data_IF_701947496835
#
_entry.id   IF_701947496835
#
_cell.length_a   1.000
_cell.length_b   1.000
_cell.length_c   1.000
_cell.angle_alpha   90.00
_cell.angle_beta   90.00
_cell.angle_gamma   90.00
#
_symmetry.space_group_name_H-M   'P 1'
#
loop_
_entity.id
_entity.type
_entity.pdbx_description
1 polymer ?
#
# COMPACT_ATOMS: atom_id res chain seq x y z
N UNK A 1 11.37 85.06 -36.49
CA UNK A 1 10.53 85.57 -35.57
C UNK A 1 9.08 85.14 -35.49
N UNK A 2 8.05 84.16 -34.82
CA UNK A 2 8.30 83.86 -33.12
C UNK A 2 7.73 81.91 -33.57
N UNK A 3 8.49 81.25 -33.26
CA UNK A 3 8.34 79.82 -33.05
C UNK A 3 8.10 79.61 -31.43
N UNK A 4 7.01 79.73 -31.39
CA UNK A 4 6.87 79.76 -29.64
C UNK A 4 5.04 79.49 -29.37
N UNK A 5 4.17 79.03 -30.66
CA UNK A 5 2.60 78.91 -30.25
C UNK A 5 2.26 77.53 -30.85
N UNK A 6 2.77 76.51 -30.53
CA UNK A 6 2.43 75.07 -30.79
C UNK A 6 2.82 74.17 -30.28
N UNK A 7 3.01 73.93 -29.00
CA UNK A 7 3.10 73.41 -27.90
C UNK A 7 2.43 73.35 -26.50
N UNK A 8 1.63 73.18 -26.10
CA UNK A 8 0.47 73.18 -25.18
C UNK A 8 -0.81 72.65 -25.37
N UNK A 9 -1.08 71.35 -26.08
CA UNK A 9 -2.34 70.34 -26.42
C UNK A 9 -2.04 68.81 -26.61
N UNK A 10 -1.02 68.63 -26.05
CA UNK A 10 -1.02 66.72 -26.42
C UNK A 10 -0.71 66.25 -25.51
N UNK A 11 -0.65 67.07 -24.10
CA UNK A 11 -0.57 66.35 -22.70
C UNK A 11 -1.16 65.86 -21.97
N UNK A 12 -2.76 65.85 -22.16
CA UNK A 12 -3.74 65.74 -21.67
C UNK A 12 -4.58 64.07 -22.05
N UNK A 13 -3.80 63.49 -22.96
CA UNK A 13 -4.80 62.48 -23.39
C UNK A 13 -4.28 60.91 -22.92
N UNK A 14 -3.13 61.06 -22.44
CA UNK A 14 -2.22 59.71 -22.07
C UNK A 14 -1.94 59.40 -20.31
N UNK A 15 -2.86 60.28 -19.82
CA UNK A 15 -3.24 59.91 -18.08
C UNK A 15 -4.25 59.04 -17.91
N UNK A 16 -5.18 59.20 -18.84
CA UNK A 16 -6.53 58.34 -19.11
C UNK A 16 -6.83 56.68 -19.01
N UNK A 17 -5.49 56.41 -19.51
CA UNK A 17 -5.44 55.11 -20.26
C UNK A 17 -4.37 53.73 -19.04
N UNK A 18 -3.83 54.10 -18.42
CA UNK A 18 -3.40 53.50 -17.55
C UNK A 18 -3.88 52.84 -16.18
N UNK A 19 -4.89 53.20 -16.08
CA UNK A 19 -5.63 52.63 -14.30
C UNK A 19 -7.04 51.75 -14.65
N UNK A 20 -7.02 51.28 -15.80
CA UNK A 20 -8.47 50.24 -16.00
C UNK A 20 -7.25 48.95 -16.52
N UNK A 21 -6.39 48.79 -16.46
CA UNK A 21 -5.73 47.44 -16.33
C UNK A 21 -5.29 46.57 -15.02
N UNK A 22 -5.26 47.36 -13.87
CA UNK A 22 -4.87 47.08 -12.50
C UNK A 22 -5.54 46.22 -11.96
N UNK A 23 -6.79 45.74 -12.49
CA UNK A 23 -8.40 45.33 -11.47
C UNK A 23 -8.39 43.58 -11.81
N UNK A 24 -7.91 42.84 -12.67
CA UNK A 24 -7.38 41.48 -12.70
C UNK A 24 -6.49 40.55 -12.35
N UNK A 25 -5.96 40.82 -11.62
CA UNK A 25 -5.23 40.05 -10.61
C UNK A 25 -5.91 40.22 -9.83
N UNK A 26 -6.77 38.23 -9.79
CA UNK A 26 -6.97 37.66 -8.54
C UNK A 26 -5.68 37.34 -8.04
N UNK A 27 -4.88 37.70 -7.39
CA UNK A 27 -4.17 36.63 -5.76
C UNK A 27 -5.11 35.80 -5.97
N UNK A 28 -5.09 34.78 -6.40
CA UNK A 28 -5.34 33.06 -5.34
C UNK A 28 -4.31 33.39 -4.02
N UNK A 29 -5.17 33.61 -3.14
CA UNK A 29 -4.53 33.50 -1.56
C UNK A 29 -4.77 32.12 -1.68
N UNK A 30 -3.41 31.27 -1.80
CA UNK A 30 -2.96 30.29 -1.60
C UNK A 30 -2.94 30.61 0.44
N UNK A 31 -3.94 30.27 0.83
CA UNK A 31 -3.92 30.43 2.57
C UNK A 31 -3.26 29.31 3.02
N UNK A 32 -2.29 29.82 3.52
CA UNK A 32 -1.08 28.85 3.89
C UNK A 32 -1.45 28.52 5.43
N UNK A 33 -2.15 27.10 4.88
CA UNK A 33 -3.01 26.45 6.09
C UNK A 33 -1.41 26.20 7.07
N UNK A 34 -1.60 26.95 8.10
CA UNK A 34 -0.42 26.55 8.93
C UNK A 34 -0.43 24.94 9.56
N UNK A 35 0.95 24.15 9.04
CA UNK A 35 0.52 22.95 9.86
C UNK A 35 0.30 22.44 11.27
N UNK A 36 -0.30 22.17 11.76
CA UNK A 36 -0.19 22.23 13.37
C UNK A 36 0.52 20.66 13.50
N UNK A 37 0.56 20.15 13.06
CA UNK A 37 0.80 18.32 13.46
C UNK A 37 1.58 17.58 12.50
N UNK A 38 2.60 17.11 12.39
CA UNK A 38 3.38 16.24 11.99
C UNK A 38 2.87 14.84 12.27
N UNK A 39 2.72 14.04 11.00
CA UNK A 39 2.00 12.82 11.04
C UNK A 39 2.94 11.53 10.44
N UNK A 40 3.68 10.99 11.34
CA UNK A 40 4.80 9.71 10.37
C UNK A 40 4.33 8.37 10.28
N UNK A 41 3.99 8.16 8.98
CA UNK A 41 3.38 6.78 8.77
C UNK A 41 4.05 5.99 7.84
N UNK A 42 4.39 4.71 8.26
CA UNK A 42 5.28 3.80 7.70
C UNK A 42 4.51 2.76 6.99
N UNK A 43 5.55 2.62 5.83
CA UNK A 43 4.36 2.09 4.53
C UNK A 43 5.54 1.13 3.70
N UNK A 44 4.96 0.46 3.13
CA UNK A 44 6.08 -0.30 1.75
C UNK A 44 6.04 0.77 0.62
N UNK A 45 6.63 0.69 -0.39
CA UNK A 45 6.85 1.81 -1.52
C UNK A 45 5.55 1.57 -2.61
N UNK A 46 4.96 0.04 -2.80
CA UNK A 46 3.88 -0.34 -3.86
C UNK A 46 3.02 -1.38 -3.00
N UNK A 47 1.74 -1.24 -3.22
CA UNK A 47 0.76 0.39 -3.23
C UNK A 47 0.67 0.98 -1.98
N UNK A 48 1.39 0.99 -0.78
CA UNK A 48 1.25 1.42 0.29
C UNK A 48 1.44 3.16 0.23
N UNK A 49 2.66 3.33 0.23
CA UNK A 49 3.30 4.58 0.26
C UNK A 49 2.46 5.48 -1.10
N UNK A 50 2.19 4.53 -2.11
CA UNK A 50 1.58 5.58 -2.95
C UNK A 50 0.05 5.84 -2.80
N UNK A 51 -0.79 5.03 -2.09
CA UNK A 51 -2.05 5.00 -1.80
C UNK A 51 -1.81 6.51 -0.79
N UNK A 52 -1.07 6.29 0.11
CA UNK A 52 -0.86 7.38 1.23
C UNK A 52 -0.42 9.20 0.47
N UNK A 53 0.31 8.55 -0.77
CA UNK A 53 1.23 10.30 -1.23
C UNK A 53 -0.64 10.81 -2.11
N UNK A 54 -1.89 9.81 -2.24
CA UNK A 54 -2.64 10.41 -2.96
C UNK A 54 -3.63 11.27 -2.14
N UNK A 55 -3.57 10.92 -0.69
CA UNK A 55 -4.10 11.21 0.13
C UNK A 55 -3.67 12.82 1.12
N UNK A 56 -1.98 13.44 0.55
CA UNK A 56 -0.91 14.41 1.11
C UNK A 56 -1.97 15.67 1.27
N UNK A 57 -2.67 16.02 0.34
CA UNK A 57 -2.95 17.00 -0.19
C UNK A 57 -4.46 17.40 0.89
N UNK A 58 -4.75 16.19 0.73
CA UNK A 58 -6.04 16.45 1.69
C UNK A 58 -6.33 16.34 3.35
N UNK A 59 -4.69 15.91 3.68
CA UNK A 59 -4.42 16.03 4.94
C UNK A 59 -3.58 17.79 5.35
N UNK A 60 -2.99 17.95 4.08
CA UNK A 60 -2.03 19.44 4.42
C UNK A 60 -3.53 20.36 4.67
N UNK A 61 -4.90 19.93 3.89
CA UNK A 61 -5.75 20.84 3.75
C UNK A 61 -6.86 21.17 5.76
N UNK A 62 -6.36 19.89 6.52
CA UNK A 62 -6.79 19.91 7.72
C UNK A 62 -5.57 20.26 8.50
N UNK A 63 -4.91 20.83 8.29
CA UNK A 63 -3.33 21.32 9.06
C UNK A 63 -1.92 20.29 9.18
N UNK A 64 -2.13 18.75 8.60
CA UNK A 64 -1.83 17.24 9.10
C UNK A 64 -0.50 17.52 7.95
N UNK A 65 0.81 17.64 8.63
CA UNK A 65 1.53 17.05 7.71
C UNK A 65 1.82 15.63 7.77
N UNK A 66 1.81 15.12 6.23
CA UNK A 66 1.98 13.39 6.70
C UNK A 66 3.19 13.11 5.99
N UNK A 67 4.20 12.27 7.02
CA UNK A 67 5.30 11.93 6.40
C UNK A 67 5.56 10.55 6.43
N UNK A 68 5.58 9.92 5.33
CA UNK A 68 6.02 9.11 4.54
C UNK A 68 7.27 8.11 4.47
N UNK A 69 6.92 7.20 5.98
CA UNK A 69 8.31 6.46 5.74
C UNK A 69 8.70 5.20 5.40
N UNK A 70 9.41 4.77 4.40
CA UNK A 70 9.32 3.69 3.40
C UNK A 70 10.31 2.90 4.00
N UNK A 71 9.26 1.45 4.28
CA UNK A 71 10.25 0.23 4.43
C UNK A 71 9.78 -0.76 3.47
N UNK A 72 11.36 -1.85 3.21
CA UNK A 72 11.50 -2.46 2.21
C UNK A 72 11.26 -4.15 2.86
N UNK A 73 10.85 -4.37 4.07
CA UNK A 73 10.50 -5.67 4.48
C UNK A 73 9.04 -5.27 5.56
N UNK A 74 8.45 -6.42 6.35
CA UNK A 74 7.80 -6.55 7.42
C UNK A 74 7.66 -6.40 8.70
N UNK A 75 9.15 -6.23 8.63
CA UNK A 75 9.59 -6.82 10.60
C UNK A 75 9.31 -4.72 11.15
N UNK A 76 10.64 -4.11 10.63
CA UNK A 76 10.63 -2.77 10.83
C UNK A 76 10.02 -1.93 11.15
N UNK A 77 8.38 -1.77 10.06
CA UNK A 77 7.67 -0.98 10.29
C UNK A 77 6.72 -0.71 11.98
N UNK A 78 6.46 -2.11 11.94
CA UNK A 78 5.93 -2.69 13.27
C UNK A 78 6.50 -2.39 13.87
N UNK A 79 8.45 -2.57 14.47
CA UNK A 79 9.11 -2.32 15.30
C UNK A 79 9.18 -0.65 15.72
N UNK A 80 9.28 0.00 14.91
CA UNK A 80 9.01 1.41 14.68
C UNK A 80 7.83 2.27 14.87
N UNK A 81 6.90 1.48 15.08
CA UNK A 81 6.06 1.97 15.28
C UNK A 81 5.82 1.78 17.06
N UNK A 82 6.11 0.48 17.50
CA UNK A 82 6.02 -0.06 19.00
C UNK A 82 6.64 1.52 19.32
N UNK A 83 7.88 1.19 19.34
CA UNK A 83 8.84 2.61 19.73
C UNK A 83 8.49 4.28 19.74
N UNK A 84 7.86 3.92 18.59
CA UNK A 84 7.12 5.60 18.97
C UNK A 84 7.76 6.24 17.74
N UNK A 85 9.10 5.76 16.89
CA UNK A 85 9.72 6.25 15.53
C UNK A 85 8.92 6.84 14.62
N UNK A 86 7.55 5.91 14.36
CA UNK A 86 6.01 6.02 14.28
C UNK A 86 4.86 6.39 14.56
N UNK A 87 3.54 7.27 13.84
CA UNK A 87 2.36 7.45 14.55
C UNK A 87 1.65 6.34 14.42
N UNK A 88 1.92 6.01 13.48
CA UNK A 88 0.99 4.80 12.30
C UNK A 88 1.90 3.87 11.63
N UNK A 89 1.38 2.76 10.59
CA UNK A 89 1.68 1.86 9.70
C UNK A 89 1.24 1.32 9.12
N UNK A 90 0.70 1.32 7.80
CA UNK A 90 0.15 1.31 6.78
C UNK A 90 0.95 0.24 5.57
N UNK A 91 0.81 -1.27 6.18
CA UNK A 91 1.60 -2.11 5.08
C UNK A 91 1.39 -3.82 5.34
N UNK A 92 -0.08 -4.15 6.10
CA UNK A 92 0.07 -5.10 7.07
C UNK A 92 -1.42 -5.67 7.25
N UNK A 93 -2.00 -6.82 7.26
CA UNK A 93 -3.27 -6.98 7.10
C UNK A 93 -3.54 -7.82 9.04
N UNK A 94 -4.71 -7.72 9.10
CA UNK A 94 -5.09 -8.36 10.54
C UNK A 94 -4.15 -9.83 11.29
N UNK A 95 -4.06 -10.86 10.82
CA UNK A 95 -3.54 -11.97 10.48
C UNK A 95 -2.21 -11.89 11.03
N UNK A 96 -1.60 -11.19 10.47
CA UNK A 96 -0.41 -10.29 10.47
C UNK A 96 0.00 -9.81 11.46
N UNK A 97 -0.51 -8.77 11.84
CA UNK A 97 -0.70 -7.95 12.98
C UNK A 97 -0.96 -8.84 13.94
N UNK A 98 -1.73 -9.32 14.35
CA UNK A 98 -1.89 -10.51 15.60
C UNK A 98 -1.26 -11.21 16.10
N UNK A 99 -0.90 -12.02 14.88
CA UNK A 99 0.94 -13.11 14.98
C UNK A 99 2.07 -12.19 15.43
N UNK A 100 2.00 -11.24 14.57
CA UNK A 100 3.28 -10.37 15.41
C UNK A 100 3.39 -9.95 16.58
N UNK A 101 2.34 -9.55 16.89
CA UNK A 101 1.83 -8.96 18.74
C UNK A 101 2.29 -9.98 19.56
N UNK A 102 1.60 -11.16 19.25
CA UNK A 102 1.79 -12.38 19.80
C UNK A 102 3.06 -12.91 20.26
N UNK A 103 3.98 -12.96 19.00
CA UNK A 103 5.60 -13.49 18.82
C UNK A 103 6.20 -12.61 19.49
N UNK A 104 6.21 -11.19 19.68
CA UNK A 104 6.79 -10.23 19.85
C UNK A 104 6.67 -9.53 21.45
N UNK A 105 5.08 -9.88 22.02
CA UNK A 105 4.91 -9.52 23.10
C UNK A 105 4.46 -8.00 22.96
N UNK A 106 3.62 -7.67 21.84
CA UNK A 106 4.01 -5.91 22.09
C UNK A 106 2.25 -5.80 21.44
N UNK A 107 1.41 -4.56 21.24
CA UNK A 107 0.31 -4.20 21.77
C UNK A 107 -0.46 -3.39 20.79
N UNK A 108 0.00 -3.93 19.69
CA UNK A 108 -0.27 -3.07 18.43
C UNK A 108 -1.87 -2.67 17.69
N UNK A 109 -2.54 -2.20 17.38
CA UNK A 109 -4.13 -2.16 17.40
C UNK A 109 -4.40 -1.84 15.52
N UNK A 110 -4.66 -2.79 15.36
CA UNK A 110 -5.70 -2.29 14.14
C UNK A 110 -6.69 -1.21 13.60
N UNK A 111 -6.89 -0.21 13.31
CA UNK A 111 -8.08 0.13 13.31
C UNK A 111 -8.64 0.35 11.95
N UNK A 112 -8.35 0.29 10.91
CA UNK A 112 -8.90 0.52 9.46
C UNK A 112 -8.72 -0.49 8.17
N UNK A 113 -9.34 -1.36 7.88
CA UNK A 113 -9.17 -1.97 6.25
C UNK A 113 -9.07 -0.59 5.18
N UNK A 114 -8.51 -0.69 4.55
CA UNK A 114 -8.30 -0.13 3.42
C UNK A 114 -8.05 -0.70 1.79
N UNK A 115 -7.47 -1.90 1.64
CA UNK A 115 -7.46 -2.67 0.67
C UNK A 115 -7.28 -4.19 1.25
N UNK A 116 -7.48 -4.88 -0.26
CA UNK A 116 -6.91 -6.61 -0.06
C UNK A 116 -5.89 -6.57 -1.42
N UNK A 117 -4.95 -7.29 -1.55
CA UNK A 117 -3.62 -7.70 -2.14
C UNK A 117 -4.04 -8.92 -2.05
N UNK A 118 -4.65 -9.53 -3.36
CA UNK A 118 -4.69 -11.05 -3.75
C UNK A 118 -3.52 -11.56 -3.86
N UNK A 119 -3.26 -13.07 -3.25
CA UNK A 119 -1.76 -13.77 -2.98
C UNK A 119 -2.05 -14.21 -4.05
N UNK A 120 -1.11 -14.44 -5.10
CA UNK A 120 -1.20 -14.92 -6.46
C UNK A 120 0.22 -15.99 -6.41
N UNK A 121 0.20 -17.16 -7.22
CA UNK A 121 1.19 -17.79 -7.87
C UNK A 121 1.79 -17.38 -9.24
N UNK A 122 3.07 -17.62 -9.25
CA UNK A 122 3.64 -17.29 -10.63
C UNK A 122 5.01 -18.17 -10.92
N UNK A 123 5.16 -18.26 -11.85
CA UNK A 123 6.26 -19.60 -12.60
C UNK A 123 6.77 -18.54 -13.73
N UNK A 124 7.79 -19.05 -13.87
CA UNK A 124 9.21 -18.68 -15.50
C UNK A 124 8.95 -19.87 -16.21
N UNK A 125 9.11 -21.34 -15.19
CA UNK A 125 9.30 -22.60 -16.29
C UNK A 125 7.72 -23.36 -17.02
N UNK A 126 6.77 -22.70 -16.03
CA UNK A 126 5.32 -23.01 -16.75
C UNK A 126 4.38 -22.36 -16.91
N UNK A 127 3.66 -22.45 -17.95
CA UNK A 127 2.49 -21.38 -18.58
C UNK A 127 0.92 -21.63 -17.98
N UNK A 128 1.10 -23.51 -17.23
CA UNK A 128 0.06 -23.69 -16.56
C UNK A 128 0.08 -24.54 -15.40
N UNK A 129 -0.53 -24.38 -14.65
CA UNK A 129 -0.45 -25.54 -13.69
C UNK A 129 -0.47 -26.50 -13.47
N UNK A 130 -1.21 -27.38 -14.54
CA UNK A 130 -1.35 -28.91 -15.17
C UNK A 130 0.11 -29.22 -15.50
N UNK A 131 0.92 -28.32 -15.86
CA UNK A 131 2.15 -28.42 -16.40
C UNK A 131 3.66 -29.14 -14.94
N UNK A 132 2.87 -28.56 -13.79
CA UNK A 132 3.55 -29.05 -13.03
C UNK A 132 4.01 -30.41 -12.33
N UNK A 133 5.42 -30.52 -12.63
CA UNK A 133 5.93 -31.92 -12.48
C UNK A 133 5.90 -32.63 -10.87
N UNK A 134 6.04 -33.60 -10.89
CA UNK A 134 5.79 -34.14 -9.35
C UNK A 134 7.61 -34.04 -8.73
N UNK A 135 7.93 -33.64 -7.83
CA UNK A 135 8.97 -33.14 -7.23
C UNK A 135 9.38 -31.65 -6.93
N UNK A 136 8.37 -30.89 -7.91
CA UNK A 136 8.74 -29.31 -7.67
C UNK A 136 8.79 -28.40 -6.94
N UNK A 137 9.43 -27.60 -6.63
CA UNK A 137 9.73 -26.75 -6.11
C UNK A 137 9.23 -25.22 -5.43
N UNK A 138 8.50 -25.20 -4.70
CA UNK A 138 7.43 -23.91 -4.57
C UNK A 138 7.32 -22.85 -3.81
N UNK A 139 7.87 -21.74 -4.00
CA UNK A 139 8.74 -20.73 -2.74
C UNK A 139 7.20 -20.04 -2.24
N UNK A 140 7.35 -20.15 -0.83
CA UNK A 140 6.52 -19.69 -0.28
C UNK A 140 7.18 -18.23 0.95
N UNK A 141 6.35 -17.23 1.14
CA UNK A 141 6.47 -16.37 2.41
C UNK A 141 7.04 -17.43 3.64
N UNK A 142 7.99 -16.92 4.16
CA UNK A 142 8.59 -17.67 5.46
C UNK A 142 8.00 -17.06 6.78
N UNK A 143 7.01 -16.04 6.58
CA UNK A 143 6.39 -15.63 8.08
C UNK A 143 5.18 -16.58 8.04
N UNK A 144 4.64 -16.53 9.33
CA UNK A 144 3.51 -17.50 9.90
C UNK A 144 2.32 -17.38 9.27
N UNK A 145 1.60 -16.49 8.95
CA UNK A 145 0.83 -15.41 8.56
C UNK A 145 0.46 -15.39 6.90
N UNK A 146 1.46 -15.33 5.90
CA UNK A 146 1.54 -15.46 4.72
C UNK A 146 2.06 -17.05 4.40
N UNK A 147 2.64 -17.72 4.80
CA UNK A 147 2.86 -19.19 5.11
C UNK A 147 2.06 -19.52 5.15
N UNK A 148 0.91 -19.36 6.11
CA UNK A 148 -0.76 -20.32 5.94
C UNK A 148 -1.38 -19.93 4.97
N UNK A 149 -1.28 -18.85 4.53
CA UNK A 149 -2.10 -18.36 3.75
C UNK A 149 -1.72 -18.74 2.39
N UNK A 150 -0.72 -18.80 1.82
CA UNK A 150 0.03 -19.42 0.84
C UNK A 150 0.12 -21.25 0.61
N UNK A 151 0.11 -21.65 1.91
CA UNK A 151 -0.44 -23.17 1.99
C UNK A 151 -1.89 -23.35 2.23
N UNK A 152 -2.92 -22.51 2.11
CA UNK A 152 -4.05 -22.77 2.03
C UNK A 152 -4.88 -22.59 0.41
N UNK A 153 -4.15 -21.30 0.19
CA UNK A 153 -3.99 -21.27 -1.62
C UNK A 153 -3.35 -22.38 -2.05
N UNK A 154 -2.65 -23.67 -1.96
CA UNK A 154 -2.17 -24.38 -2.26
C UNK A 154 -3.40 -25.49 -1.94
N UNK A 155 -4.23 -25.42 -1.14
CA UNK A 155 -4.72 -26.58 -0.82
C UNK A 155 -6.51 -26.32 -1.65
N UNK A 156 -6.83 -24.71 -1.75
CA UNK A 156 -7.82 -25.00 -2.35
C UNK A 156 -7.45 -24.75 -3.98
N UNK A 157 -6.53 -25.02 -4.83
CA UNK A 157 -6.22 -25.41 -6.19
C UNK A 157 -5.79 -27.07 -6.31
N UNK A 158 -6.36 -27.81 -4.78
CA UNK A 158 -5.82 -29.12 -4.80
C UNK A 158 -4.92 -29.71 -5.53
N UNK A 159 -3.73 -28.59 -4.97
CA UNK A 159 -2.26 -29.02 -5.03
C UNK A 159 -1.98 -29.60 -3.89
N UNK A 160 -2.20 -29.82 -2.78
CA UNK A 160 -2.15 -30.11 -1.66
C UNK A 160 -2.78 -30.47 -0.85
N UNK A 161 -3.33 -31.30 0.30
CA UNK A 161 -4.16 -30.95 1.35
C UNK A 161 -3.85 -30.96 2.87
N UNK A 162 -4.14 -29.95 3.20
CA UNK A 162 -4.04 -29.60 4.48
C UNK A 162 -4.77 -30.29 5.71
N UNK A 163 -4.45 -30.07 6.86
CA UNK A 163 -5.55 -31.24 7.91
C UNK A 163 -6.18 -29.96 8.33
N UNK A 164 -6.05 -28.99 8.79
CA UNK A 164 -7.00 -27.90 8.82
C UNK A 164 -6.81 -26.84 7.85
N UNK A 165 -7.66 -26.58 7.09
CA UNK A 165 -7.70 -25.41 5.79
C UNK A 165 -8.11 -23.84 6.56
N UNK A 166 -8.85 -24.19 7.42
CA UNK A 166 -8.85 -22.87 8.12
C UNK A 166 -8.06 -22.54 9.58
N UNK A 167 -6.74 -23.22 9.98
CA UNK A 167 -5.61 -22.75 10.06
C UNK A 167 -4.57 -21.61 9.73
N UNK A 168 -5.23 -20.52 10.06
CA UNK A 168 -4.24 -19.00 8.96
C UNK A 168 -2.51 -19.04 9.61
N UNK A 169 -2.32 -20.06 10.01
CA UNK A 169 -0.66 -20.07 10.18
C UNK A 169 -0.16 -21.76 9.75
N UNK A 170 -1.06 -22.19 8.81
CA UNK A 170 -0.45 -23.41 8.51
C UNK A 170 1.02 -23.47 8.16
N UNK A 171 1.68 -24.77 8.22
CA UNK A 171 2.98 -25.26 8.16
C UNK A 171 2.97 -26.02 7.35
N UNK A 172 3.85 -26.59 6.48
CA UNK A 172 4.69 -27.93 5.91
C UNK A 172 4.21 -28.88 6.73
N UNK A 173 4.36 -29.00 7.78
CA UNK A 173 4.24 -30.23 8.81
C UNK A 173 2.32 -30.55 8.72
N UNK A 174 1.63 -29.22 8.59
CA UNK A 174 -0.11 -29.54 8.16
C UNK A 174 -0.21 -30.01 6.94
N UNK A 175 0.38 -30.50 6.15
CA UNK A 175 0.16 -31.15 4.57
C UNK A 175 0.13 -32.18 5.15
N UNK A 176 -1.40 -33.05 4.95
CA UNK A 176 -1.84 -34.44 5.12
C UNK A 176 -1.85 -35.27 3.53
N UNK A 177 -1.53 -34.60 2.61
CA UNK A 177 -1.75 -34.75 1.37
C UNK A 177 -0.92 -34.10 0.34
N UNK A 178 0.09 -34.86 -0.57
CA UNK A 178 0.81 -33.72 -1.17
C UNK A 178 1.31 -34.94 -2.75
N UNK A 179 -0.07 -35.39 -4.17
CA UNK A 179 0.20 -35.94 -5.00
C UNK A 179 1.09 -35.64 -5.44
N UNK A 180 1.64 -34.16 -6.14
CA UNK A 180 3.09 -33.91 -6.74
C UNK A 180 3.97 -34.08 -6.17
N UNK A 181 4.67 -34.57 -4.73
CA UNK A 181 5.45 -34.33 -3.98
C UNK A 181 6.23 -32.94 -4.04
N UNK A 182 5.12 -32.06 -3.86
CA UNK A 182 5.57 -30.65 -3.84
C UNK A 182 6.38 -30.45 -2.73
N UNK A 183 7.68 -29.62 -3.21
CA UNK A 183 8.71 -29.10 -2.00
C UNK A 183 8.76 -28.12 -1.25
N UNK A 184 7.68 -27.15 -0.23
CA UNK A 184 7.83 -26.51 -0.26
C UNK A 184 8.99 -25.71 0.76
N UNK A 185 9.62 -24.74 0.04
CA UNK A 185 10.47 -23.31 -0.11
C UNK A 185 10.25 -22.49 0.82
N UNK A 186 10.46 -22.26 2.30
CA UNK A 186 9.83 -20.81 2.60
C UNK A 186 11.35 -19.93 2.93
N UNK A 187 10.75 -18.51 1.82
CA UNK A 187 11.59 -17.65 1.75
C UNK A 187 10.71 -16.70 2.48
N UNK A 188 11.66 -15.38 3.01
CA UNK A 188 11.56 -14.06 2.86
C UNK A 188 10.89 -13.24 1.51
N UNK A 189 9.53 -12.73 2.26
CA UNK A 189 8.13 -12.41 0.91
C UNK A 189 9.51 -11.19 0.34
N UNK A 190 10.06 -10.38 0.27
CA UNK A 190 10.96 -9.73 -0.32
C UNK A 190 12.08 -10.54 -1.07
N UNK A 191 12.49 -11.55 -1.02
CA UNK A 191 13.49 -12.50 -2.14
C UNK A 191 12.15 -13.15 -3.19
N UNK A 192 11.07 -13.59 -3.13
CA UNK A 192 9.85 -14.34 -3.70
C UNK A 192 10.33 -14.20 -5.33
N UNK A 193 10.04 -12.66 -5.74
CA UNK A 193 9.75 -12.09 -6.80
C UNK A 193 11.75 -12.47 -7.63
N UNK A 194 12.76 -12.62 -6.61
CA UNK A 194 14.06 -12.49 -7.25
C UNK A 194 14.44 -14.21 -7.74
N UNK A 195 13.82 -15.09 -6.93
CA UNK A 195 13.99 -16.58 -6.94
C UNK A 195 13.17 -17.02 -7.96
N UNK A 196 12.32 -16.40 -8.77
CA UNK A 196 11.35 -17.14 -9.84
C UNK A 196 12.35 -17.89 -11.37
N UNK A 197 13.59 -17.58 -11.10
CA UNK A 197 14.32 -18.20 -12.15
C UNK A 197 14.78 -19.71 -10.97
N UNK A 198 14.76 -19.63 -10.31
CA UNK A 198 15.58 -20.66 -9.84
C UNK A 198 14.41 -22.15 -8.80
N UNK A 199 13.20 -21.62 -8.97
CA UNK A 199 12.50 -23.10 -8.23
C UNK A 199 11.35 -22.87 -9.84
N UNK A 200 10.34 -23.95 -9.10
CA UNK A 200 9.17 -24.12 -10.60
C UNK A 200 8.61 -23.36 -10.29
N UNK A 201 7.76 -22.34 -9.03
CA UNK A 201 7.00 -21.72 -8.87
C UNK A 201 7.24 -21.04 -8.01
N UNK A 202 6.61 -19.96 -7.46
CA UNK A 202 6.38 -19.17 -6.19
C UNK A 202 5.05 -18.57 -5.55
N UNK A 203 4.27 -18.38 -4.35
CA UNK A 203 3.35 -17.56 -4.36
C UNK A 203 4.16 -16.07 -3.67
N UNK A 204 3.53 -15.11 -4.32
CA UNK A 204 4.33 -13.96 -3.85
C UNK A 204 3.02 -12.67 -3.58
N UNK A 205 3.43 -12.36 -2.42
CA UNK A 205 2.16 -11.03 -1.83
C UNK A 205 2.08 -10.12 -2.85
N UNK A 206 0.98 -9.42 -2.92
CA UNK A 206 0.60 -8.90 -3.58
C UNK A 206 1.53 -7.24 -4.06
N UNK A 207 1.89 -6.55 -3.02
CA UNK A 207 2.89 -5.48 -3.09
C UNK A 207 3.76 -5.94 -3.27
N UNK A 208 5.15 -7.05 -3.48
CA UNK A 208 6.32 -7.61 -3.92
C UNK A 208 5.91 -7.64 -5.18
N UNK A 209 4.49 -8.20 -6.21
CA UNK A 209 4.40 -8.57 -7.40
C UNK A 209 4.20 -7.13 -7.87
N UNK A 210 4.04 -6.84 -7.10
CA UNK A 210 3.39 -5.19 -8.13
C UNK A 210 4.75 -4.33 -8.17
N UNK A 211 5.48 -4.70 -7.01
CA UNK A 211 7.00 -3.96 -7.08
C UNK A 211 7.81 -4.32 -8.45
N UNK A 212 8.06 -5.68 -8.63
CA UNK A 212 8.59 -6.46 -9.44
C UNK A 212 7.97 -6.36 -10.47
N UNK A 213 6.27 -5.55 -10.96
CA UNK A 213 6.32 -5.89 -11.72
C UNK A 213 5.48 -7.28 -12.72
N UNK A 214 5.16 -8.11 -11.95
CA UNK A 214 4.93 -9.52 -12.27
C UNK A 214 3.45 -9.23 -13.10
N UNK A 215 3.38 -10.40 -14.04
CA UNK A 215 2.69 -10.33 -14.54
C UNK A 215 2.14 -11.34 -15.44
N UNK A 216 1.03 -12.67 -15.60
CA UNK A 216 0.77 -13.64 -15.52
C UNK A 216 0.50 -14.46 -14.89
N UNK A 217 0.23 -14.50 -13.72
CA UNK A 217 -0.19 -15.05 -12.54
C UNK A 217 -0.80 -16.38 -13.26
N UNK A 218 -0.79 -17.53 -12.68
CA UNK A 218 -1.27 -18.73 -13.22
C UNK A 218 -2.58 -19.16 -12.57
N UNK A 219 -2.52 -18.71 -10.96
CA UNK A 219 -3.65 -18.70 -10.18
C UNK A 219 -3.72 -17.51 -9.18
N UNK A 220 -4.70 -17.13 -8.24
CA UNK A 220 -4.82 -15.92 -7.41
C UNK A 220 -5.76 -16.54 -6.73
N UNK A 221 -5.45 -16.01 -5.61
CA UNK A 221 -6.44 -16.01 -4.40
C UNK A 221 -8.03 -15.31 -4.49
N UNK A 222 -9.10 -15.76 -3.99
CA UNK A 222 -10.47 -15.24 -4.34
C UNK A 222 -10.25 -13.65 -4.19
N UNK A 223 -11.70 -12.49 -4.20
CA UNK A 223 -12.10 -11.59 -3.62
C UNK A 223 -12.36 -11.33 -2.25
N UNK A 224 -13.08 -12.55 -1.77
CA UNK A 224 -13.31 -12.55 -0.23
C UNK A 224 -12.18 -12.82 0.66
N UNK A 225 -11.15 -11.91 0.53
CA UNK A 225 -10.13 -12.44 1.23
C UNK A 225 -10.16 -11.69 2.44
N UNK A 226 -9.50 -12.38 3.66
CA UNK A 226 -9.64 -11.82 5.66
C UNK A 226 -8.08 -10.91 4.95
N UNK A 227 -7.22 -11.29 4.38
CA UNK A 227 -6.37 -10.00 4.19
C UNK A 227 -6.28 -9.44 4.00
N UNK A 228 -6.98 -8.32 4.29
CA UNK A 228 -7.38 -6.59 4.25
C UNK A 228 -6.15 -5.75 4.90
N UNK A 229 -5.26 -5.08 3.73
CA UNK A 229 -4.55 -4.54 4.55
C UNK A 229 -4.52 -2.90 5.07
N UNK A 230 -4.62 -2.87 6.44
CA UNK A 230 -5.39 -1.58 7.55
C UNK A 230 -4.18 -1.08 7.86
N UNK A 231 -4.33 -0.02 8.40
CA UNK A 231 -4.15 0.89 9.52
C UNK A 231 -4.02 1.02 10.79
N UNK A 232 -2.61 0.78 11.24
CA UNK A 232 -2.64 -0.16 12.68
C UNK A 232 -1.61 1.03 13.24
N UNK A 233 -1.72 1.23 14.35
CA UNK A 233 -1.21 2.12 15.66
C UNK A 233 -0.71 1.79 16.90
N UNK A 234 -0.34 2.31 17.91
CA UNK A 234 -0.09 1.94 19.05
C UNK A 234 -1.57 2.13 20.02
N UNK A 235 -1.84 1.51 20.90
CA UNK A 235 -2.95 1.76 21.95
C UNK A 235 -3.25 3.06 22.36
N UNK A 236 -1.80 3.68 22.58
CA UNK A 236 -2.08 5.21 23.52
C UNK A 236 -2.44 6.02 22.62
N UNK A 237 -2.27 5.91 21.03
CA UNK A 237 -2.70 7.07 20.31
C UNK A 237 -3.81 6.53 18.81
N UNK A 238 -4.29 5.50 19.50
CA UNK A 238 -5.00 5.16 18.45
C UNK A 238 -6.52 5.60 18.36
N UNK A 239 -6.64 6.58 19.46
CA UNK A 239 -8.12 7.69 19.29
C UNK A 239 -7.25 9.24 18.61
N UNK A 240 -6.04 9.27 18.41
CA UNK A 240 -5.48 10.79 17.84
C UNK A 240 -6.00 11.18 16.66
N UNK A 241 -6.93 12.49 16.73
CA UNK A 241 -7.66 12.75 15.71
C UNK A 241 -6.76 12.68 13.89
N UNK A 242 -5.43 12.79 14.22
CA UNK A 242 -4.59 13.18 13.08
C UNK A 242 -4.82 11.61 12.17
N UNK A 243 -4.74 10.51 13.08
CA UNK A 243 -4.32 9.39 12.50
C UNK A 243 -6.67 9.07 12.46
N UNK A 244 -7.60 9.30 12.78
CA UNK A 244 -8.97 9.82 12.46
C UNK A 244 -8.68 10.02 11.30
N UNK A 245 -7.83 11.15 10.79
CA UNK A 245 -8.02 12.22 9.65
C UNK A 245 -7.41 11.41 8.20
N UNK A 246 -6.37 10.36 8.54
CA UNK A 246 -5.32 9.62 7.78
C UNK A 246 -6.82 8.85 7.33
N UNK A 247 -7.47 7.96 8.05
CA UNK A 247 -8.11 6.94 7.89
C UNK A 247 -9.51 7.27 6.84
N UNK A 248 -10.22 8.15 7.39
CA UNK A 248 -11.26 9.24 6.75
C UNK A 248 -11.17 9.50 5.18
N UNK A 249 -9.36 9.96 5.09
CA UNK A 249 -8.92 10.54 3.84
C UNK A 249 -8.95 8.89 2.75
N UNK A 250 -8.16 7.85 3.48
CA UNK A 250 -7.98 6.92 2.54
C UNK A 250 -9.07 5.63 2.31
N UNK A 251 -10.42 5.95 3.28
CA UNK A 251 -11.80 5.39 3.04
C UNK A 251 -12.53 6.15 2.53
N UNK A 252 -11.82 7.40 1.58
CA UNK A 252 -12.68 8.27 0.66
C UNK A 252 -12.88 7.80 -0.50
N UNK A 253 -14.18 8.12 -1.21
CA UNK A 253 -14.30 7.86 -2.79
C UNK A 253 -13.43 8.07 -3.43
N UNK A 254 -12.59 9.25 -3.17
CA UNK A 254 -10.98 9.71 -4.00
C UNK A 254 -10.32 8.81 -3.73
N UNK A 255 -9.64 8.36 -2.79
CA UNK A 255 -9.22 6.76 -2.83
C UNK A 255 -9.16 5.72 -3.68
N UNK A 256 -10.57 5.46 -3.02
CA UNK A 256 -11.38 4.27 -3.60
C UNK A 256 -11.29 4.05 -5.81
N UNK A 257 -11.46 5.54 -5.71
CA UNK A 257 -11.18 6.04 -7.46
C UNK A 257 -9.72 5.77 -7.73
N UNK A 258 -8.90 6.04 -6.94
CA UNK A 258 -7.73 5.99 -7.01
C UNK A 258 -6.71 4.72 -7.03
N UNK A 259 -7.67 3.77 -6.50
CA UNK A 259 -7.01 2.77 -6.06
C UNK A 259 -7.44 1.58 -7.55
N UNK A 260 -8.76 1.82 -7.60
CA UNK A 260 -9.50 0.98 -8.93
C UNK A 260 -8.83 1.51 -10.45
N UNK A 261 -8.54 3.20 -11.05
CA UNK A 261 -7.98 3.50 -12.08
C UNK A 261 -6.20 3.20 -11.83
N UNK A 262 -5.27 3.01 -10.97
CA UNK A 262 -4.25 3.34 -10.53
C UNK A 262 -4.23 1.66 -10.49
N UNK A 263 -4.75 0.77 -9.96
CA UNK A 263 -4.12 -1.18 -10.03
C UNK A 263 -5.32 -1.76 -10.95
N UNK A 264 -6.18 -1.18 -11.82
CA UNK A 264 -6.94 -1.93 -12.54
C UNK A 264 -7.08 -3.19 -12.02
N UNK A 265 -7.26 -3.63 -10.85
CA UNK A 265 -7.92 -4.73 -10.02
C UNK A 265 -6.62 -5.76 -9.43
N UNK A 266 -5.71 -5.46 -9.95
CA UNK A 266 -4.41 -5.77 -9.05
C UNK A 266 -4.50 -6.27 -7.77
N UNK A 267 -4.89 -4.89 -7.00
CA UNK A 267 -5.32 -4.67 -5.55
C UNK A 267 -7.06 -4.46 -5.68
N UNK A 268 -8.08 -4.44 -4.22
CA UNK A 268 -9.40 -4.19 -4.35
C UNK A 268 -9.58 -3.14 -3.44
N UNK A 269 -10.33 -2.37 -3.70
CA UNK A 269 -10.68 -1.34 -2.17
C UNK A 269 -11.46 -2.49 -1.09
N UNK A 270 -11.33 -2.38 0.12
CA UNK A 270 -11.75 -3.03 1.24
C UNK A 270 -12.50 -2.43 2.19
N UNK A 271 -13.67 -1.16 1.69
CA UNK A 271 -13.84 -0.03 2.67
C UNK A 271 -15.46 0.38 1.93
#
# INVERSE_FOLDING_TARGET
MNIFKRIICVTAIVLGFFNLLDAKHHKEKKEDHKIARELKVGANPVPHAQILQSVVDDLKEKGIKLVIVSFTDYVLPNLALNDGSLDANYFQHRPYLDRFNLDRKMHLVGLANIHVEPLRFYSQKITDIKNLKKGSVIAVPNDPANQGRALILLHKQGLIALKDPSNLYATEFDIVKNPYNIKIKPLEAALLPKVLGDVDGAIITGNYALQAKLTGALFSEDKDSPYANLVASREDNAQDEAIKALIEALQSEKTRKFILDTYKGAIIPAF
#
